data_IF_066348770953
#
_entry.id   IF_066348770953
#
_cell.length_a   1.000
_cell.length_b   1.000
_cell.length_c   1.000
_cell.angle_alpha   90.00
_cell.angle_beta   90.00
_cell.angle_gamma   90.00
#
_symmetry.space_group_name_H-M   'P 1'
#
loop_
_entity.id
_entity.type
_entity.pdbx_description
1 polymer ?
#
# COMPACT_ATOMS: atom_id res chain seq x y z
N UNK A 1 -25.66 23.87 -26.95
CA UNK A 1 -26.76 23.70 -27.61
C UNK A 1 -27.65 22.48 -26.60
N UNK A 2 -28.86 23.24 -26.50
CA UNK A 2 -29.97 22.84 -25.64
C UNK A 2 -30.59 21.40 -26.88
N UNK A 3 -30.92 20.38 -25.91
CA UNK A 3 -31.78 18.97 -26.76
C UNK A 3 -32.81 19.38 -26.51
N UNK A 4 -33.90 19.83 -28.36
CA UNK A 4 -34.64 19.98 -28.95
C UNK A 4 -35.57 18.74 -28.22
N UNK A 5 -36.14 19.27 -27.06
CA UNK A 5 -37.36 18.18 -26.90
C UNK A 5 -37.97 18.13 -25.37
N UNK A 6 -38.37 19.07 -24.44
CA UNK A 6 -38.63 19.18 -23.62
C UNK A 6 -40.32 18.69 -23.83
N UNK A 7 -40.82 17.62 -23.68
CA UNK A 7 -41.94 17.05 -24.14
C UNK A 7 -42.53 17.71 -22.41
N UNK A 8 -43.63 18.48 -22.52
CA UNK A 8 -44.67 18.77 -21.06
C UNK A 8 -45.10 17.34 -20.81
N UNK A 9 -44.49 16.45 -19.99
CA UNK A 9 -45.62 15.96 -18.94
C UNK A 9 -46.06 16.53 -18.14
N UNK A 10 -47.53 16.68 -17.85
CA UNK A 10 -48.11 17.46 -17.03
C UNK A 10 -47.54 17.75 -15.62
N UNK A 11 -48.03 19.41 -15.53
CA UNK A 11 -47.79 20.35 -14.40
C UNK A 11 -46.73 20.16 -13.46
N UNK A 12 -45.92 20.52 -13.70
CA UNK A 12 -44.75 20.13 -13.02
C UNK A 12 -45.08 20.59 -11.13
N UNK A 13 -44.58 19.75 -10.78
CA UNK A 13 -44.23 19.48 -9.07
C UNK A 13 -42.32 19.98 -9.23
N UNK A 14 -42.15 21.09 -8.85
CA UNK A 14 -40.91 21.45 -9.34
C UNK A 14 -39.75 21.08 -9.14
N UNK A 15 -38.62 20.17 -10.08
CA UNK A 15 -37.69 19.42 -9.84
C UNK A 15 -37.08 19.93 -8.42
N UNK A 16 -37.28 19.16 -7.13
CA UNK A 16 -36.21 19.68 -5.66
C UNK A 16 -35.16 17.92 -5.85
N UNK A 17 -34.06 18.42 -5.76
CA UNK A 17 -33.29 16.95 -5.49
C UNK A 17 -33.87 16.81 -3.82
N UNK A 18 -33.78 15.19 -3.96
CA UNK A 18 -33.47 14.30 -3.06
C UNK A 18 -32.84 13.87 -2.01
N UNK A 19 -32.90 13.92 -0.75
CA UNK A 19 -31.37 13.39 0.13
C UNK A 19 -30.58 14.82 0.36
N UNK A 20 -28.77 14.00 0.28
CA UNK A 20 -27.72 14.80 0.29
C UNK A 20 -27.33 15.44 1.47
N UNK A 21 -28.25 15.00 2.53
CA UNK A 21 -27.45 15.61 3.93
C UNK A 21 -27.43 17.21 4.08
N UNK A 22 -26.47 17.77 4.27
CA UNK A 22 -26.04 19.56 4.20
C UNK A 22 -26.24 20.04 2.80
N UNK A 23 -25.20 18.97 2.18
CA UNK A 23 -24.64 19.36 0.60
C UNK A 23 -25.82 19.55 -0.30
N UNK A 24 -27.01 18.15 0.13
CA UNK A 24 -28.16 18.48 -0.41
C UNK A 24 -29.07 19.22 -0.44
N UNK A 25 -29.14 20.03 0.69
CA UNK A 25 -29.81 21.37 1.66
C UNK A 25 -29.21 22.75 0.95
N UNK A 26 -27.54 22.56 0.46
CA UNK A 26 -26.88 23.29 -0.21
C UNK A 26 -27.49 23.49 -1.86
N UNK A 27 -27.38 22.51 -2.40
CA UNK A 27 -27.76 22.40 -3.96
C UNK A 27 -29.39 22.93 -3.74
N UNK A 28 -30.16 22.65 -3.08
CA UNK A 28 -31.69 23.02 -3.01
C UNK A 28 -32.08 24.43 -2.98
N UNK A 29 -31.07 25.33 -1.76
CA UNK A 29 -30.99 26.26 -2.00
C UNK A 29 -30.23 27.32 -2.65
N UNK A 30 -28.92 26.73 -3.55
CA UNK A 30 -28.43 27.18 -4.79
C UNK A 30 -29.04 28.06 -5.63
N UNK A 31 -28.61 29.29 -6.37
CA UNK A 31 -28.99 29.47 -7.39
C UNK A 31 -28.74 28.72 -8.68
N UNK A 32 -29.09 28.12 -9.00
CA UNK A 32 -28.84 27.78 -10.13
C UNK A 32 -28.65 28.28 -11.98
N UNK A 33 -29.85 29.27 -11.52
CA UNK A 33 -30.13 29.99 -13.01
C UNK A 33 -28.94 30.88 -13.22
N UNK A 34 -28.22 31.28 -12.58
CA UNK A 34 -26.51 31.89 -12.22
C UNK A 34 -25.83 31.04 -13.15
N UNK A 35 -25.52 30.13 -13.05
CA UNK A 35 -24.91 29.30 -13.60
C UNK A 35 -25.21 28.85 -14.91
N UNK A 36 -24.30 27.76 -15.88
CA UNK A 36 -24.40 27.30 -17.23
C UNK A 36 -25.41 26.23 -17.53
N UNK A 37 -26.13 25.70 -15.99
CA UNK A 37 -27.00 24.56 -15.96
C UNK A 37 -28.50 24.97 -16.28
N UNK A 38 -28.93 26.19 -15.66
CA UNK A 38 -29.83 27.04 -16.10
C UNK A 38 -30.78 26.23 -14.73
N UNK A 39 -31.89 27.28 -14.89
CA UNK A 39 -33.01 27.06 -13.17
C UNK A 39 -33.27 25.53 -12.86
N UNK A 40 -32.95 24.83 -11.69
CA UNK A 40 -33.59 23.75 -11.16
C UNK A 40 -34.38 22.94 -12.43
N UNK A 41 -35.34 23.78 -11.92
CA UNK A 41 -36.83 23.28 -12.72
C UNK A 41 -37.09 23.15 -14.25
N UNK A 42 -36.00 23.63 -14.58
CA UNK A 42 -35.52 23.21 -16.59
C UNK A 42 -34.34 22.38 -16.92
N UNK A 43 -33.51 21.82 -15.24
CA UNK A 43 -33.02 20.62 -15.61
C UNK A 43 -33.83 19.52 -16.38
N UNK A 44 -33.01 18.51 -16.99
CA UNK A 44 -33.17 17.76 -18.39
C UNK A 44 -33.48 16.54 -17.19
N UNK A 45 -34.03 15.38 -17.57
CA UNK A 45 -34.45 14.41 -16.69
C UNK A 45 -33.26 13.52 -16.39
N UNK A 46 -32.22 13.58 -17.20
CA UNK A 46 -31.01 12.51 -17.11
C UNK A 46 -29.83 13.28 -16.03
N UNK A 47 -30.33 14.59 -16.29
CA UNK A 47 -29.39 15.50 -15.25
C UNK A 47 -30.19 15.41 -13.93
N UNK A 48 -31.29 15.38 -13.63
CA UNK A 48 -31.93 15.04 -12.72
C UNK A 48 -31.90 14.08 -11.94
N UNK A 49 -31.88 12.68 -13.08
CA UNK A 49 -31.61 11.79 -12.05
C UNK A 49 -30.55 11.55 -11.54
N UNK A 50 -28.97 12.19 -12.40
CA UNK A 50 -27.74 12.08 -12.18
C UNK A 50 -27.63 12.48 -10.79
N UNK A 51 -27.87 13.58 -10.21
CA UNK A 51 -27.80 14.43 -9.31
C UNK A 51 -28.44 14.30 -7.79
N UNK A 52 -29.49 13.30 -8.46
CA UNK A 52 -30.41 12.22 -7.52
C UNK A 52 -29.53 11.23 -6.70
N UNK A 53 -28.52 10.52 -7.96
CA UNK A 53 -27.47 9.75 -7.39
C UNK A 53 -26.17 9.94 -6.81
N UNK A 54 -25.78 11.33 -7.00
CA UNK A 54 -24.78 11.82 -6.35
C UNK A 54 -24.99 11.62 -4.93
N UNK A 55 -25.96 12.96 -4.64
CA UNK A 55 -26.88 13.01 -3.21
C UNK A 55 -27.40 12.00 -2.73
N UNK A 56 -27.96 11.21 -3.10
CA UNK A 56 -27.78 9.86 -2.29
C UNK A 56 -27.17 8.94 -2.06
N UNK A 57 -25.62 8.94 -2.92
CA UNK A 57 -24.25 8.11 -2.17
C UNK A 57 -24.00 8.15 -1.14
N UNK A 58 -23.67 7.34 -0.76
CA UNK A 58 -22.78 7.31 0.47
C UNK A 58 -21.46 7.80 0.39
N UNK A 59 -20.90 7.43 -0.79
CA UNK A 59 -19.20 7.65 -1.39
C UNK A 59 -18.81 8.75 -1.67
N UNK A 60 -18.12 9.24 -1.75
CA UNK A 60 -17.64 10.87 -2.52
C UNK A 60 -17.58 10.87 -3.78
N UNK A 61 -18.66 11.65 -4.76
CA UNK A 61 -19.22 11.82 -5.63
C UNK A 61 -18.96 13.28 -6.13
N UNK A 62 -18.67 13.92 -7.06
CA UNK A 62 -18.87 14.87 -8.01
C UNK A 62 -19.32 14.44 -9.56
N UNK A 63 -20.18 15.13 -10.01
CA UNK A 63 -21.15 15.20 -11.37
C UNK A 63 -20.14 16.75 -12.13
N UNK A 64 -19.70 16.35 -12.92
CA UNK A 64 -19.23 17.75 -13.71
C UNK A 64 -20.11 17.71 -15.46
N UNK A 65 -21.26 18.70 -15.20
CA UNK A 65 -21.92 18.39 -15.94
C UNK A 65 -22.18 19.74 -17.35
N UNK A 66 -22.56 19.27 -18.54
CA UNK A 66 -22.34 20.34 -19.57
C UNK A 66 -20.78 20.88 -20.18
N UNK A 67 -20.80 21.69 -20.99
CA UNK A 67 -19.41 22.17 -21.86
C UNK A 67 -18.55 22.77 -20.64
N UNK A 68 -19.29 23.43 -19.82
CA UNK A 68 -18.52 24.10 -18.71
C UNK A 68 -18.01 23.33 -17.96
N UNK A 69 -18.74 22.24 -17.51
CA UNK A 69 -18.23 21.28 -16.65
C UNK A 69 -18.03 21.66 -15.03
N UNK A 70 -20.19 21.92 -14.79
CA UNK A 70 -20.30 22.50 -13.71
C UNK A 70 -20.60 21.56 -12.24
N UNK A 71 -20.17 21.91 -11.42
CA UNK A 71 -19.76 20.74 -10.32
C UNK A 71 -21.23 20.76 -9.65
N UNK A 72 -21.48 19.33 -9.40
CA UNK A 72 -22.57 19.50 -8.35
C UNK A 72 -21.74 18.33 -7.37
N UNK A 73 -21.43 17.73 -5.85
CA UNK A 73 -21.28 17.41 -5.65
C UNK A 73 -21.93 16.53 -4.02
N UNK A 74 -21.66 15.42 -3.57
CA UNK A 74 -22.52 15.18 -2.27
C UNK A 74 -21.60 15.37 -1.47
N UNK A 75 -21.69 15.34 0.38
CA UNK A 75 -21.29 15.41 1.81
C UNK A 75 -19.86 14.48 1.85
N UNK A 76 -19.59 13.43 0.86
CA UNK A 76 -18.16 12.66 1.38
C UNK A 76 -17.50 13.57 0.32
N UNK A 77 -17.75 14.32 -0.83
CA UNK A 77 -16.92 14.80 -1.68
C UNK A 77 -16.70 16.27 -1.64
N UNK A 78 -17.50 17.00 0.04
CA UNK A 78 -17.41 18.43 0.21
C UNK A 78 -16.21 18.04 1.49
N UNK A 79 -16.33 16.87 2.55
CA UNK A 79 -15.00 16.34 2.90
C UNK A 79 -13.52 16.27 2.10
N UNK A 80 -13.79 16.22 1.65
CA UNK A 80 -12.64 16.40 0.12
C UNK A 80 -12.58 17.75 -0.48
N UNK A 81 -13.09 18.37 -0.38
CA UNK A 81 -13.18 19.89 -1.20
C UNK A 81 -12.80 20.73 0.10
N UNK A 82 -12.89 20.58 1.05
CA UNK A 82 -11.89 21.39 2.42
C UNK A 82 -12.81 22.75 2.58
N UNK A 83 -11.64 23.64 2.60
CA UNK A 83 -11.81 24.74 2.61
C UNK A 83 -12.17 25.33 1.37
N UNK A 84 -12.86 24.75 0.23
CA UNK A 84 -13.04 25.15 -0.76
C UNK A 84 -14.73 25.06 -1.16
N UNK A 85 -15.21 23.84 -0.25
CA UNK A 85 -16.72 23.95 -0.28
C UNK A 85 -16.99 25.26 1.20
N UNK A 86 -18.19 26.00 0.89
CA UNK A 86 -19.17 25.60 0.13
C UNK A 86 -19.09 26.17 -1.60
N UNK A 87 -17.91 27.42 -1.84
CA UNK A 87 -17.72 28.30 -2.83
C UNK A 87 -17.69 27.50 -4.37
N UNK A 88 -16.67 25.85 -4.21
CA UNK A 88 -16.96 25.31 -4.97
C UNK A 88 -18.28 24.60 -6.03
N UNK A 89 -19.47 24.44 -5.22
CA UNK A 89 -20.53 24.26 -5.42
C UNK A 89 -21.21 25.01 -7.06
N UNK A 90 -21.61 24.73 -8.04
CA UNK A 90 -21.56 25.22 -8.82
C UNK A 90 -20.84 26.05 -9.80
N UNK A 91 -19.65 25.83 -9.34
CA UNK A 91 -18.46 26.61 -9.87
C UNK A 91 -17.94 25.56 -11.31
N UNK A 92 -16.45 25.13 -11.52
CA UNK A 92 -15.85 24.64 -12.09
C UNK A 92 -14.22 24.31 -11.75
N UNK A 93 -14.13 22.94 -12.40
CA UNK A 93 -12.94 22.24 -12.07
C UNK A 93 -11.54 23.30 -12.32
N UNK A 94 -11.58 23.78 -13.25
CA UNK A 94 -10.25 25.02 -13.04
C UNK A 94 -10.38 26.23 -12.25
N UNK A 95 -12.10 26.35 -12.08
CA UNK A 95 -11.84 27.76 -10.94
C UNK A 95 -11.68 27.44 -9.98
N UNK A 96 -12.00 26.03 -9.24
CA UNK A 96 -11.68 24.81 -7.69
C UNK A 96 -10.52 24.62 -7.53
N UNK A 97 -9.92 23.98 -8.66
CA UNK A 97 -8.80 22.81 -8.50
C UNK A 97 -8.10 23.23 -9.86
N UNK A 98 -7.19 24.91 -9.56
CA UNK A 98 -6.47 25.07 -11.16
C UNK A 98 -4.84 24.30 -10.93
N UNK A 99 -4.68 23.53 -9.71
CA UNK A 99 -3.79 22.42 -9.72
C UNK A 99 -3.64 21.42 -10.40
N UNK A 100 -4.67 20.81 -10.79
CA UNK A 100 -4.78 19.66 -11.59
C UNK A 100 -5.53 19.50 -12.77
N UNK A 101 -6.17 21.12 -13.03
CA UNK A 101 -6.72 21.21 -14.34
C UNK A 101 -6.53 21.14 -16.08
N UNK A 102 -5.17 20.78 -16.34
CA UNK A 102 -4.88 20.48 -17.36
C UNK A 102 -4.23 18.83 -17.36
N UNK A 103 -4.35 17.95 -16.47
CA UNK A 103 -4.53 16.30 -15.78
C UNK A 103 -6.16 16.62 -16.17
N UNK A 104 -6.81 17.04 -15.25
CA UNK A 104 -8.23 16.59 -15.47
C UNK A 104 -9.20 17.07 -16.42
N UNK A 105 -8.29 17.83 -16.99
CA UNK A 105 -8.94 18.78 -18.50
C UNK A 105 -9.14 17.36 -19.61
N UNK A 106 -7.86 16.18 -20.13
CA UNK A 106 -7.66 15.74 -20.31
C UNK A 106 -8.56 14.37 -20.50
N UNK A 107 -9.01 13.87 -18.99
CA UNK A 107 -9.77 13.30 -18.52
C UNK A 107 -11.27 13.48 -18.84
N UNK A 108 -11.87 14.64 -18.71
CA UNK A 108 -12.84 14.97 -18.91
C UNK A 108 -13.41 14.49 -20.57
N UNK A 109 -12.08 15.08 -21.44
CA UNK A 109 -12.63 15.49 -22.67
C UNK A 109 -12.35 13.83 -23.41
N UNK A 110 -12.01 13.01 -22.85
CA UNK A 110 -12.30 11.57 -22.63
C UNK A 110 -13.59 11.07 -22.31
N UNK A 111 -14.39 11.56 -20.94
CA UNK A 111 -15.50 10.64 -20.93
C UNK A 111 -16.69 11.68 -21.73
N UNK A 112 -16.59 13.22 -22.29
CA UNK A 112 -17.17 13.44 -22.90
C UNK A 112 -17.29 12.94 -24.15
N UNK A 113 -16.53 11.78 -24.91
CA UNK A 113 -16.41 10.86 -26.35
C UNK A 113 -17.09 9.34 -25.46
N UNK A 114 -17.40 9.23 -24.25
CA UNK A 114 -17.85 8.42 -23.95
C UNK A 114 -16.99 6.85 -23.14
N UNK A 115 -15.69 7.52 -23.23
CA UNK A 115 -14.56 6.88 -22.75
C UNK A 115 -14.95 6.53 -20.75
N UNK A 116 -14.57 5.33 -20.42
CA UNK A 116 -14.47 5.60 -18.62
C UNK A 116 -12.96 5.43 -18.97
N UNK A 117 -12.35 6.32 -17.73
CA UNK A 117 -11.33 6.30 -16.81
C UNK A 117 -10.90 6.23 -15.58
N UNK A 118 -10.41 5.24 -15.39
CA UNK A 118 -9.70 5.18 -14.09
C UNK A 118 -8.51 5.39 -13.29
N UNK A 119 -8.08 6.18 -12.16
CA UNK A 119 -6.74 6.02 -11.85
C UNK A 119 -7.30 6.09 -9.96
N UNK A 120 -5.51 4.57 -9.98
CA UNK A 120 -5.71 4.30 -9.03
C UNK A 120 -4.36 4.46 -7.88
N UNK A 121 -4.44 5.00 -6.77
CA UNK A 121 -3.66 5.10 -5.69
C UNK A 121 -2.46 6.96 -6.44
N UNK A 122 -3.60 7.38 -7.03
CA UNK A 122 -3.30 8.87 -7.09
C UNK A 122 -2.70 9.79 -5.58
N UNK A 123 -1.73 10.21 -5.60
CA UNK A 123 -1.10 11.12 -4.91
C UNK A 123 -1.60 12.49 -4.93
N UNK A 124 -2.09 13.23 -3.79
CA UNK A 124 -2.33 14.60 -3.90
C UNK A 124 -1.71 15.23 -2.55
N UNK A 125 -1.90 16.48 -2.70
CA UNK A 125 -1.56 17.83 -1.35
C UNK A 125 -2.64 18.09 -1.35
N UNK A 126 -3.54 17.80 -0.19
CA UNK A 126 -5.16 18.46 0.34
C UNK A 126 -4.78 18.94 1.66
N UNK A 127 -5.33 20.43 1.11
CA UNK A 127 -5.54 21.38 2.35
C UNK A 127 -6.66 21.15 3.17
N UNK A 128 -6.07 20.17 4.38
CA UNK A 128 -7.66 20.47 5.08
C UNK A 128 -7.46 21.27 6.80
N UNK A 129 -7.99 21.54 6.83
CA UNK A 129 -7.91 22.45 7.86
C UNK A 129 -6.47 23.81 7.97
N UNK A 130 -6.36 24.22 6.75
CA UNK A 130 -5.54 24.83 6.97
C UNK A 130 -3.82 24.10 6.85
N UNK A 131 -4.17 22.74 6.81
CA UNK A 131 -2.89 22.08 6.93
C UNK A 131 -2.46 21.19 5.47
N UNK A 132 -1.45 21.10 5.37
CA UNK A 132 -0.95 20.46 3.97
C UNK A 132 -1.12 18.76 4.73
N UNK A 133 -1.99 18.21 3.76
CA UNK A 133 -1.82 16.97 4.22
C UNK A 133 -1.52 15.88 2.75
N UNK A 134 -0.48 14.96 2.88
CA UNK A 134 -0.80 14.18 1.56
C UNK A 134 -2.12 13.09 1.79
N UNK A 135 -2.54 13.00 0.57
CA UNK A 135 -3.59 11.83 0.43
C UNK A 135 -3.47 11.15 -0.40
N UNK A 136 -4.52 9.67 -0.77
CA UNK A 136 -4.29 9.46 -1.87
C UNK A 136 -5.91 9.07 -2.27
N UNK A 137 -6.14 8.87 -3.64
CA UNK A 137 -7.41 8.58 -4.20
C UNK A 137 -7.40 7.63 -5.52
N UNK A 138 -8.48 6.67 -5.00
CA UNK A 138 -8.99 6.18 -6.19
C UNK A 138 -9.84 6.82 -7.26
N UNK A 139 -9.19 7.24 -8.16
CA UNK A 139 -10.47 7.83 -9.02
C UNK A 139 -11.49 7.70 -10.42
N UNK A 140 -12.60 7.59 -10.58
CA UNK A 140 -12.80 6.44 -11.25
C UNK A 140 -14.27 7.69 -12.23
N UNK A 141 -13.74 7.83 -13.33
CA UNK A 141 -14.38 8.74 -13.84
C UNK A 141 -15.48 7.99 -15.00
N UNK A 142 -16.87 8.40 -15.05
CA UNK A 142 -17.65 7.75 -15.43
C UNK A 142 -18.73 8.62 -16.74
N UNK A 143 -18.91 8.54 -18.04
CA UNK A 143 -19.88 9.29 -18.82
C UNK A 143 -21.36 9.16 -18.70
N UNK A 144 -22.01 10.06 -18.35
CA UNK A 144 -23.43 10.08 -18.08
C UNK A 144 -23.90 10.64 -19.03
N UNK A 145 -24.83 10.15 -19.88
CA UNK A 145 -25.36 10.36 -20.90
C UNK A 145 -26.72 10.81 -20.74
N UNK A 146 -27.10 12.05 -21.69
CA UNK A 146 -28.17 12.50 -21.31
C UNK A 146 -29.44 12.04 -22.36
N UNK A 147 -30.56 12.35 -22.51
CA UNK A 147 -31.58 11.48 -23.37
C UNK A 147 -31.50 11.13 -24.79
N UNK A 148 -30.97 11.98 -25.22
CA UNK A 148 -30.47 12.06 -26.93
C UNK A 148 -29.05 11.04 -27.22
N UNK A 149 -28.66 10.34 -26.16
CA UNK A 149 -27.51 9.55 -25.98
C UNK A 149 -25.84 10.49 -26.55
N UNK A 150 -26.33 11.37 -26.27
CA UNK A 150 -25.00 12.32 -26.19
C UNK A 150 -24.49 12.27 -24.59
N UNK A 151 -23.04 12.04 -24.42
CA UNK A 151 -22.55 12.27 -22.87
C UNK A 151 -23.05 13.75 -22.77
N UNK A 152 -23.79 13.95 -21.20
CA UNK A 152 -24.13 15.19 -20.84
C UNK A 152 -23.40 15.57 -19.59
N UNK A 153 -22.99 14.57 -19.44
CA UNK A 153 -21.15 15.48 -17.77
C UNK A 153 -20.49 13.71 -17.83
N UNK A 154 -19.74 14.16 -16.94
CA UNK A 154 -18.71 12.93 -16.49
C UNK A 154 -19.09 13.20 -14.94
N UNK A 155 -19.49 11.86 -14.24
CA UNK A 155 -19.29 11.63 -12.72
C UNK A 155 -17.78 11.21 -12.73
N UNK A 156 -17.38 11.49 -11.36
CA UNK A 156 -16.09 10.92 -11.04
C UNK A 156 -16.49 10.88 -9.49
N UNK A 157 -15.88 9.20 -9.34
CA UNK A 157 -16.77 8.52 -7.95
C UNK A 157 -15.18 8.59 -7.00
N UNK A 158 -14.16 9.21 -5.72
CA UNK A 158 -13.62 9.59 -5.25
C UNK A 158 -13.45 8.62 -3.89
N UNK A 159 -12.61 7.67 -4.16
CA UNK A 159 -12.35 6.98 -2.84
C UNK A 159 -10.42 7.22 -2.25
N UNK A 160 -11.03 7.57 -0.70
CA UNK A 160 -9.95 7.67 -0.41
C UNK A 160 -9.19 6.79 0.07
N UNK A 161 -8.03 6.15 -0.11
CA UNK A 161 -6.76 4.94 -0.03
C UNK A 161 -5.89 5.18 1.01
N UNK A 162 -5.89 6.36 1.37
CA UNK A 162 -5.09 7.23 2.51
C UNK A 162 -4.25 6.09 3.28
N UNK A 163 -4.63 5.85 4.23
CA UNK A 163 -4.66 4.44 4.99
C UNK A 163 -3.80 3.32 4.67
N UNK A 164 -4.65 2.43 3.55
CA UNK A 164 -3.80 1.41 3.13
C UNK A 164 -2.66 1.36 2.24
N UNK A 165 -2.63 3.20 1.46
CA UNK A 165 -1.18 3.18 0.89
C UNK A 165 -0.12 3.23 2.27
N UNK A 166 -0.37 3.76 2.98
CA UNK A 166 0.54 4.34 4.27
C UNK A 166 0.50 3.03 4.46
N UNK A 167 -0.17 2.12 5.43
CA UNK A 167 0.17 0.65 5.48
C UNK A 167 1.07 -0.24 4.50
N UNK A 168 0.64 0.01 3.32
CA UNK A 168 1.41 -0.79 2.34
C UNK A 168 2.83 -0.43 2.32
N UNK A 169 3.14 0.48 2.41
CA UNK A 169 4.64 1.19 2.00
C UNK A 169 5.18 1.09 3.15
N UNK A 170 4.59 1.48 4.91
CA UNK A 170 5.40 1.01 6.13
C UNK A 170 5.72 -0.45 5.94
N UNK A 171 5.15 -1.64 5.35
CA UNK A 171 5.37 -2.74 5.41
C UNK A 171 6.13 -3.33 4.81
N UNK A 172 6.45 -2.53 3.27
CA UNK A 172 7.50 -2.39 2.67
C UNK A 172 8.93 -2.23 2.79
N UNK A 173 9.20 -0.72 3.59
CA UNK A 173 10.26 -0.45 4.17
C UNK A 173 10.62 -1.54 5.54
N UNK A 174 9.41 -2.15 6.29
CA UNK A 174 10.10 -2.74 7.71
C UNK A 174 10.65 -4.01 6.57
N UNK A 175 9.91 -4.66 5.48
CA UNK A 175 10.31 -5.66 5.07
C UNK A 175 11.99 -5.50 4.46
N UNK A 176 12.06 -4.13 3.75
CA UNK A 176 13.07 -4.17 3.69
C UNK A 176 14.62 -4.02 4.36
N UNK A 177 14.43 -3.15 5.70
CA UNK A 177 15.08 -3.18 6.56
C UNK A 177 15.31 -4.54 7.40
N UNK A 178 14.45 -5.95 7.50
CA UNK A 178 14.81 -7.21 7.57
C UNK A 178 15.78 -7.86 6.99
N UNK A 179 15.96 -7.91 5.50
CA UNK A 179 16.20 -8.34 4.44
C UNK A 179 17.84 -7.86 4.56
N UNK A 180 17.78 -6.49 5.11
CA UNK A 180 19.41 -5.82 5.15
C UNK A 180 19.93 -6.59 6.38
N UNK A 181 18.91 -6.97 7.52
CA UNK A 181 19.71 -7.17 8.67
C UNK A 181 19.79 -8.90 8.46
N UNK A 182 19.09 -9.42 7.74
CA UNK A 182 19.26 -11.02 7.37
C UNK A 182 20.69 -10.99 6.47
N UNK A 183 20.81 -9.92 6.02
CA UNK A 183 21.30 -9.96 5.02
C UNK A 183 23.38 -10.06 5.58
N UNK A 184 22.88 -8.76 6.28
CA UNK A 184 24.17 -8.94 7.41
C UNK A 184 25.04 -10.00 8.15
N UNK A 185 23.64 -10.51 8.52
CA UNK A 185 23.87 -11.63 9.84
C UNK A 185 24.32 -13.06 9.08
N UNK A 186 23.92 -13.10 7.76
CA UNK A 186 24.10 -13.87 6.54
C UNK A 186 25.61 -13.86 6.58
N UNK A 187 26.09 -12.93 5.79
CA UNK A 187 27.61 -12.38 5.83
C UNK A 187 28.55 -12.31 7.07
N UNK A 188 28.37 -12.22 8.18
CA UNK A 188 29.05 -12.44 9.72
C UNK A 188 28.87 -13.58 9.55
N UNK A 189 27.98 -14.61 9.66
CA UNK A 189 28.44 -16.12 9.98
C UNK A 189 29.46 -16.33 9.16
N UNK A 190 28.67 -16.42 7.61
CA UNK A 190 29.45 -16.76 6.64
C UNK A 190 30.92 -16.76 6.77
N UNK A 191 31.46 -15.04 7.38
CA UNK A 191 33.09 -14.59 7.71
C UNK A 191 33.11 -15.81 8.63
N UNK A 192 32.59 -15.79 10.16
CA UNK A 192 32.91 -16.85 11.12
C UNK A 192 33.44 -18.26 10.35
N UNK A 193 32.76 -18.76 9.53
CA UNK A 193 32.93 -19.92 9.53
C UNK A 193 34.15 -20.13 8.46
N UNK A 194 34.42 -19.13 7.92
CA UNK A 194 35.24 -19.09 6.56
C UNK A 194 36.75 -19.34 7.40
N UNK A 195 36.76 -18.11 8.33
CA UNK A 195 37.87 -18.02 9.25
C UNK A 195 37.95 -18.93 10.46
N UNK A 196 36.73 -19.75 11.04
CA UNK A 196 36.80 -20.83 11.57
C UNK A 196 37.58 -22.61 10.38
N UNK A 197 37.14 -22.28 9.27
CA UNK A 197 37.51 -23.46 8.43
C UNK A 197 38.90 -23.17 7.76
N UNK A 198 39.39 -21.93 7.78
CA UNK A 198 40.84 -21.95 7.42
C UNK A 198 41.79 -22.08 8.53
N UNK A 199 41.27 -21.97 9.95
CA UNK A 199 42.40 -21.67 10.97
C UNK A 199 43.25 -22.94 11.27
N UNK A 200 44.80 -23.11 11.29
CA UNK A 200 45.80 -23.86 11.09
C UNK A 200 45.50 -24.74 12.24
N UNK A 201 44.80 -25.04 13.12
CA UNK A 201 44.90 -25.76 14.08
C UNK A 201 43.75 -26.54 14.23
N UNK A 202 44.18 -28.34 15.02
CA UNK A 202 42.90 -28.27 14.72
C UNK A 202 41.60 -28.36 15.59
N UNK A 203 40.71 -27.90 14.88
CA UNK A 203 39.19 -27.70 15.72
C UNK A 203 38.11 -27.86 15.58
N UNK A 204 37.09 -28.50 16.88
CA UNK A 204 35.99 -29.20 16.58
C UNK A 204 35.04 -28.76 17.35
N UNK A 205 33.83 -28.46 16.92
CA UNK A 205 32.67 -27.67 17.95
C UNK A 205 31.55 -28.91 18.36
N UNK A 206 31.66 -29.12 19.36
CA UNK A 206 30.39 -30.19 19.80
C UNK A 206 29.18 -29.60 20.69
N UNK A 207 28.23 -29.71 20.27
CA UNK A 207 26.78 -29.49 20.63
C UNK A 207 26.17 -30.60 21.86
N UNK A 208 25.68 -30.55 23.18
CA UNK A 208 24.75 -30.77 23.63
C UNK A 208 25.65 -31.86 24.50
N UNK A 209 24.99 -32.86 25.58
CA UNK A 209 25.98 -33.81 26.35
C UNK A 209 26.57 -35.12 25.70
N UNK A 210 25.84 -35.23 24.19
CA UNK A 210 26.12 -36.23 23.73
C UNK A 210 27.21 -36.34 22.70
N UNK A 211 27.77 -34.77 22.62
CA UNK A 211 29.23 -34.41 22.12
C UNK A 211 28.85 -34.34 20.34
N UNK A 212 27.85 -34.27 19.78
CA UNK A 212 27.47 -34.24 18.73
C UNK A 212 28.68 -32.80 17.71
N UNK A 213 29.24 -33.67 16.46
CA UNK A 213 29.69 -32.54 16.03
C UNK A 213 29.32 -31.70 14.93
N UNK A 214 28.88 -30.35 15.40
CA UNK A 214 28.04 -29.22 15.07
C UNK A 214 29.56 -28.41 13.75
N UNK A 215 30.81 -28.53 13.86
CA UNK A 215 31.54 -28.28 13.21
C UNK A 215 32.72 -28.55 13.15
N UNK A 216 33.75 -28.82 12.17
CA UNK A 216 35.36 -29.39 12.54
C UNK A 216 35.67 -29.07 11.09
N UNK A 217 36.76 -28.44 11.60
CA UNK A 217 37.84 -27.21 10.51
C UNK A 217 38.43 -28.33 9.25
N UNK A 218 39.05 -27.56 8.52
CA UNK A 218 40.12 -28.50 7.49
C UNK A 218 41.08 -29.46 8.16
N UNK A 219 42.13 -29.01 9.47
CA UNK A 219 42.69 -29.77 9.74
C UNK A 219 42.24 -30.59 10.33
N UNK A 220 41.19 -30.60 11.25
CA UNK A 220 40.03 -31.84 12.39
C UNK A 220 40.25 -32.92 11.36
N UNK A 221 39.24 -32.59 10.20
CA UNK A 221 38.88 -33.38 9.29
C UNK A 221 40.28 -34.14 8.92
N UNK A 222 41.43 -33.75 8.69
CA UNK A 222 42.27 -34.32 8.18
C UNK A 222 43.01 -35.48 8.91
N UNK A 223 43.31 -34.83 10.30
CA UNK A 223 43.75 -35.55 11.41
C UNK A 223 42.83 -36.56 11.52
N UNK A 224 41.53 -36.78 11.11
CA UNK A 224 40.42 -37.97 11.46
C UNK A 224 40.12 -38.66 9.89
N UNK A 225 41.02 -38.60 8.89
CA UNK A 225 41.41 -39.24 7.77
C UNK A 225 40.09 -39.43 7.26
N UNK A 226 39.53 -37.88 7.18
CA UNK A 226 38.61 -37.21 6.06
C UNK A 226 36.80 -37.48 6.24
N UNK A 227 36.95 -38.78 7.25
CA UNK A 227 35.58 -39.02 7.96
C UNK A 227 34.36 -38.07 8.22
N UNK A 228 33.65 -38.34 6.87
CA UNK A 228 32.32 -37.25 7.05
C UNK A 228 31.65 -37.36 8.50
N UNK A 229 31.72 -36.74 9.54
CA UNK A 229 31.54 -36.86 11.05
C UNK A 229 30.30 -35.50 11.35
N UNK A 230 30.29 -34.73 10.45
CA UNK A 230 29.51 -33.30 11.12
C UNK A 230 27.84 -34.08 10.90
N UNK A 231 26.99 -33.73 12.39
CA UNK A 231 26.00 -34.24 12.82
C UNK A 231 26.11 -35.76 13.64
N UNK A 232 26.64 -36.45 13.43
CA UNK A 232 27.58 -37.22 14.23
C UNK A 232 27.60 -37.39 15.34
N UNK A 233 27.53 -38.18 16.71
CA UNK A 233 27.73 -38.19 18.27
C UNK A 233 29.66 -38.58 18.32
N UNK A 234 29.96 -37.91 18.72
CA UNK A 234 31.84 -38.52 19.10
C UNK A 234 32.06 -39.61 19.40
N UNK A 235 31.37 -40.12 19.97
CA UNK A 235 31.42 -42.06 20.07
C UNK A 235 31.40 -42.72 19.10
N UNK A 236 30.41 -42.58 18.13
CA UNK A 236 29.81 -43.19 16.86
C UNK A 236 31.11 -42.97 15.91
N UNK A 237 31.14 -41.48 15.68
CA UNK A 237 31.83 -41.12 14.40
C UNK A 237 33.59 -41.73 14.56
N UNK A 238 34.07 -41.35 15.69
CA UNK A 238 35.71 -41.95 16.29
C UNK A 238 35.62 -42.97 17.72
N UNK A 239 35.05 -44.28 16.92
CA UNK A 239 35.32 -45.13 17.82
C UNK A 239 36.42 -45.62 19.12
N UNK A 240 37.34 -44.77 18.30
CA UNK A 240 38.97 -45.44 18.74
C UNK A 240 39.04 -43.96 20.19
N UNK A 241 38.10 -43.30 19.90
CA UNK A 241 38.82 -41.92 21.21
C UNK A 241 37.52 -42.33 22.37
N UNK A 242 37.15 -43.15 22.13
CA UNK A 242 36.00 -43.63 23.49
C UNK A 242 36.75 -44.72 24.24
N UNK A 243 37.78 -46.01 23.29
CA UNK A 243 38.48 -46.58 24.09
C UNK A 243 39.56 -45.59 25.07
N UNK A 244 40.08 -44.43 24.43
CA UNK A 244 41.11 -43.87 24.88
C UNK A 244 40.93 -42.87 26.07
N UNK A 245 39.06 -43.13 27.10
CA UNK A 245 38.66 -42.24 27.97
C UNK A 245 38.19 -40.90 27.44
N UNK A 246 38.27 -40.34 26.42
CA UNK A 246 38.53 -38.94 26.04
C UNK A 246 36.76 -38.30 26.18
N UNK A 247 35.58 -39.11 25.67
CA UNK A 247 34.28 -38.97 25.90
C UNK A 247 34.20 -38.89 27.31
N UNK A 248 34.58 -39.08 28.51
CA UNK A 248 34.67 -38.92 30.03
C UNK A 248 35.21 -37.76 30.38
N UNK A 249 36.35 -37.26 29.82
CA UNK A 249 36.82 -35.69 30.00
C UNK A 249 35.84 -34.74 29.23
N UNK A 250 35.37 -35.44 28.12
CA UNK A 250 34.88 -34.09 27.52
C UNK A 250 33.05 -34.08 28.42
N UNK A 251 32.38 -35.21 28.81
CA UNK A 251 31.74 -34.90 30.02
C UNK A 251 31.71 -33.98 31.05
N UNK A 252 33.49 -34.13 31.79
CA UNK A 252 33.51 -33.20 32.96
C UNK A 252 33.27 -31.87 32.43
N UNK A 253 34.35 -31.69 31.36
CA UNK A 253 34.17 -30.43 30.74
C UNK A 253 33.27 -29.74 30.30
N UNK A 254 32.34 -30.52 29.33
CA UNK A 254 30.68 -30.06 29.74
C UNK A 254 29.64 -29.75 30.58
N UNK A 255 29.88 -30.63 31.97
CA UNK A 255 28.73 -30.28 33.14
C UNK A 255 29.31 -28.99 34.30
N UNK A 256 31.38 -29.28 34.05
CA UNK A 256 31.65 -27.98 35.23
C UNK A 256 32.14 -27.12 34.39
N UNK A 257 32.14 -26.88 32.95
CA UNK A 257 32.52 -25.22 31.78
C UNK A 257 33.83 -25.24 32.25
N UNK A 258 34.64 -26.00 33.15
CA UNK A 258 36.13 -26.08 33.04
C UNK A 258 36.59 -26.43 31.86
N UNK A 259 37.73 -25.62 31.13
CA UNK A 259 38.20 -26.18 30.33
C UNK A 259 40.21 -26.73 30.58
N UNK A 260 39.77 -27.85 29.83
CA UNK A 260 40.99 -28.75 29.69
C UNK A 260 42.18 -28.41 29.00
N UNK A 261 43.15 -28.39 29.06
CA UNK A 261 44.56 -28.43 28.52
C UNK A 261 45.76 -29.29 28.73
N UNK A 262 45.36 -30.22 27.32
CA UNK A 262 46.57 -31.08 27.42
C UNK A 262 47.47 -30.82 27.38
N UNK A 263 48.60 -31.36 28.94
CA UNK A 263 49.65 -31.10 28.64
C UNK A 263 50.97 -32.01 27.51
N UNK A 264 51.60 -30.57 26.55
CA UNK A 264 52.81 -31.72 25.91
C UNK A 264 53.13 -32.42 26.50
N UNK A 265 53.03 -33.60 26.34
CA UNK A 265 54.56 -35.28 26.41
C UNK A 265 55.06 -35.08 25.07
N UNK A 266 56.37 -34.48 24.67
CA UNK A 266 57.15 -35.16 23.44
C UNK A 266 57.11 -36.23 23.74
N UNK A 267 56.74 -36.61 22.62
CA UNK A 267 56.96 -38.36 22.21
C UNK A 267 58.70 -38.22 21.12
N UNK A 268 59.33 -38.39 21.78
CA UNK A 268 60.71 -38.68 21.29
C UNK A 268 60.86 -39.84 20.62
N UNK A 269 60.17 -40.50 19.68
CA UNK A 269 61.52 -41.28 18.44
C UNK A 269 61.55 -41.51 17.00
#
# INVERSE_FOLDING_TARGET
MNCPGNVALGGPAAYLPRGGGATGELVRAFDWSATALGAATEWTPALRTAVDIVLNSPIAMVLMWGPQHVMIYNDGYAEIAAARHPAALGGTVPGTWPEIWDWNRAILEAGFRGETRQHLGAGFTVLRNGVPEEVWFDLFYTPVYDSCGTVGGVLCTVVEVTERVRRERLAAQDRAELDRENRRLRQETALLRDLFEQAPSFMAVLRGPEHVFELANRPYQQLVGGRDIIGKRLAEALPEVRAQGFVDLLNRVYASGQPYVGGSRRSSC
#
